data_IF_496848545994
#
_entry.id   IF_496848545994
#
_cell.length_a   1.000
_cell.length_b   1.000
_cell.length_c   1.000
_cell.angle_alpha   90.00
_cell.angle_beta   90.00
_cell.angle_gamma   90.00
#
_symmetry.space_group_name_H-M   'P 1'
#
loop_
_entity.id
_entity.type
_entity.pdbx_description
1 polymer ?
#
# COMPACT_ATOMS: atom_id res chain seq x y z
N UNK A 1 -13.88 -0.64 29.13
CA UNK A 1 -14.03 -1.35 27.98
C UNK A 1 -14.68 -0.51 26.46
N UNK A 2 -15.23 0.21 26.54
CA UNK A 2 -15.25 1.07 25.31
C UNK A 2 -14.37 1.81 24.60
N UNK A 3 -13.97 2.10 25.37
CA UNK A 3 -12.40 2.93 25.16
C UNK A 3 -10.83 2.39 23.82
N UNK A 4 -10.89 1.19 24.86
CA UNK A 4 -10.27 0.04 24.20
C UNK A 4 -10.33 -0.32 22.74
N UNK A 5 -12.24 -0.68 22.59
CA UNK A 5 -12.39 -1.09 21.66
C UNK A 5 -12.07 -0.10 20.46
N UNK A 6 -12.80 1.13 20.75
CA UNK A 6 -12.26 2.79 19.65
C UNK A 6 -10.72 2.53 19.61
N UNK A 7 -9.95 2.80 20.25
CA UNK A 7 -8.84 2.94 19.99
C UNK A 7 -8.03 1.69 18.72
N UNK A 8 -8.79 0.14 19.05
CA UNK A 8 -8.00 -0.39 18.29
C UNK A 8 -8.91 -0.55 16.62
N UNK A 9 -10.13 -0.03 16.81
CA UNK A 9 -10.67 0.44 15.34
C UNK A 9 -9.85 1.25 15.32
N UNK A 10 -9.73 2.56 15.38
CA UNK A 10 -9.29 3.40 14.78
C UNK A 10 -7.64 3.10 14.57
N UNK A 11 -7.40 2.65 15.30
CA UNK A 11 -5.49 2.32 14.90
C UNK A 11 -5.64 1.18 13.40
N UNK A 12 -6.94 0.23 13.45
CA UNK A 12 -7.01 -0.97 12.12
C UNK A 12 -7.33 0.24 10.99
N UNK A 13 -8.21 1.18 11.57
CA UNK A 13 -8.54 1.65 9.96
C UNK A 13 -8.19 2.74 9.56
N UNK A 14 -6.78 3.90 10.37
CA UNK A 14 -5.63 3.93 10.08
C UNK A 14 -4.42 3.08 9.21
N UNK A 15 -4.43 2.17 9.60
CA UNK A 15 -3.25 1.15 8.93
C UNK A 15 -4.12 0.55 7.23
N UNK A 16 -5.24 0.47 7.27
CA UNK A 16 -5.87 -0.03 5.98
C UNK A 16 -5.90 1.37 5.27
N UNK A 17 -6.11 2.63 5.54
CA UNK A 17 -5.89 4.10 5.09
C UNK A 17 -4.49 3.72 3.84
N UNK A 18 -3.46 3.63 5.14
CA UNK A 18 -2.25 3.90 4.55
C UNK A 18 -2.05 3.01 3.75
N UNK A 19 -2.64 1.74 3.91
CA UNK A 19 -1.89 0.53 2.96
C UNK A 19 -2.92 0.82 1.32
N UNK A 20 -3.95 1.46 1.08
CA UNK A 20 -4.85 2.15 0.29
C UNK A 20 -4.07 2.74 -0.67
N UNK A 21 -3.55 3.79 0.20
CA UNK A 21 -3.00 5.02 -0.27
C UNK A 21 -1.35 4.43 -1.15
N UNK A 22 -0.70 4.31 -0.51
CA UNK A 22 0.54 3.29 -1.07
C UNK A 22 -0.33 2.66 -1.91
N UNK A 23 -0.98 1.63 -2.48
CA UNK A 23 -1.43 0.41 -3.48
C UNK A 23 -1.76 1.58 -4.50
N UNK A 24 -2.49 2.75 -4.34
CA UNK A 24 -2.74 3.68 -4.94
C UNK A 24 -2.06 4.20 -6.18
N UNK A 25 -0.99 4.70 -5.43
CA UNK A 25 0.57 5.11 -5.98
C UNK A 25 1.17 4.14 -6.23
N UNK A 26 1.15 2.64 -6.11
CA UNK A 26 2.15 1.74 -7.62
C UNK A 26 0.92 1.39 -8.29
N UNK A 27 0.00 1.33 -8.64
CA UNK A 27 -0.92 1.35 -9.28
C UNK A 27 -1.01 2.49 -10.47
N UNK A 28 -1.03 3.29 -10.05
CA UNK A 28 -0.36 4.69 -10.62
C UNK A 28 0.91 4.91 -11.93
N UNK A 29 1.88 4.23 -10.75
CA UNK A 29 3.36 3.81 -11.37
C UNK A 29 3.23 2.92 -12.62
N UNK A 30 2.64 1.77 -12.26
CA UNK A 30 2.55 0.61 -13.34
C UNK A 30 1.84 1.14 -14.46
N UNK A 31 0.72 2.08 -13.96
CA UNK A 31 -0.38 2.45 -15.65
C UNK A 31 0.68 3.28 -16.09
N UNK A 32 1.36 4.03 -15.29
CA UNK A 32 2.41 5.22 -16.12
C UNK A 32 3.20 4.38 -17.23
N UNK A 33 3.83 3.27 -16.47
CA UNK A 33 5.04 2.34 -17.17
C UNK A 33 4.35 1.55 -18.26
N UNK A 34 3.04 0.94 -18.47
CA UNK A 34 2.14 0.69 -19.54
C UNK A 34 2.09 1.65 -20.85
N UNK A 35 1.60 2.93 -20.30
CA UNK A 35 1.55 3.42 -21.55
C UNK A 35 2.55 4.31 -21.98
N UNK A 36 3.73 4.39 -21.28
CA UNK A 36 5.02 4.82 -21.73
C UNK A 36 5.27 3.49 -22.70
N UNK A 37 5.74 2.27 -22.45
CA UNK A 37 6.03 0.96 -23.25
C UNK A 37 4.96 1.31 -24.62
N UNK A 38 3.88 1.57 -24.48
CA UNK A 38 2.91 1.35 -25.47
C UNK A 38 3.79 2.66 -26.37
N UNK A 39 3.69 4.03 -25.57
CA UNK A 39 4.00 4.95 -27.02
C UNK A 39 5.84 4.57 -27.38
N UNK A 40 6.50 4.04 -26.66
CA UNK A 40 7.77 3.66 -27.01
C UNK A 40 7.61 2.49 -28.34
N UNK A 41 6.78 1.85 -27.91
CA UNK A 41 6.53 0.67 -29.19
C UNK A 41 5.57 1.10 -30.22
N UNK A 42 5.03 1.88 -30.26
CA UNK A 42 4.33 3.10 -31.14
C UNK A 42 5.34 3.61 -32.65
N UNK A 43 6.03 4.73 -31.28
CA UNK A 43 6.67 6.03 -31.94
C UNK A 43 8.16 5.60 -32.15
N UNK A 44 8.64 4.57 -31.95
CA UNK A 44 10.37 4.40 -32.12
C UNK A 44 11.02 4.99 -32.39
N UNK A 45 11.30 6.53 -32.09
CA UNK A 45 12.16 8.07 -32.54
C UNK A 45 12.39 8.66 -31.25
N UNK A 46 11.63 8.05 -29.78
CA UNK A 46 11.90 9.33 -28.79
C UNK A 46 12.46 7.79 -27.87
N UNK A 47 13.80 8.18 -27.56
CA UNK A 47 14.47 7.56 -26.26
C UNK A 47 14.09 7.65 -24.73
N UNK A 48 12.79 7.02 -24.63
CA UNK A 48 12.22 7.09 -23.57
C UNK A 48 12.59 6.20 -22.40
N UNK A 49 13.56 5.83 -23.19
CA UNK A 49 14.57 3.81 -22.18
C UNK A 49 14.60 4.74 -20.53
N UNK A 50 15.51 6.17 -20.61
CA UNK A 50 15.50 6.43 -19.05
C UNK A 50 14.65 7.37 -18.22
N UNK A 51 13.73 6.92 -18.70
CA UNK A 51 12.08 7.78 -18.48
C UNK A 51 11.51 6.33 -17.74
N UNK A 52 11.31 5.40 -18.68
CA UNK A 52 11.11 4.12 -18.32
C UNK A 52 11.88 3.04 -17.08
N UNK A 53 13.39 3.62 -17.00
CA UNK A 53 14.10 3.16 -16.31
C UNK A 53 13.41 3.33 -14.68
N UNK A 54 13.36 5.15 -15.00
CA UNK A 54 12.94 5.53 -13.17
C UNK A 54 12.35 5.31 -13.16
N UNK A 55 10.81 5.50 -14.03
CA UNK A 55 9.95 4.76 -13.37
C UNK A 55 9.71 3.57 -12.70
N UNK A 56 10.40 2.48 -13.21
CA UNK A 56 10.84 0.98 -12.88
C UNK A 56 11.04 1.02 -11.50
N UNK A 57 12.04 1.72 -10.87
CA UNK A 57 12.67 1.95 -9.81
C UNK A 57 11.71 2.47 -8.76
N UNK A 58 10.81 3.68 -8.98
CA UNK A 58 10.27 3.98 -8.35
C UNK A 58 8.88 3.33 -8.20
N UNK A 59 8.49 2.32 -8.97
CA UNK A 59 7.47 1.63 -8.52
C UNK A 59 7.63 0.03 -7.81
N UNK A 60 8.81 -0.21 -7.91
CA UNK A 60 10.11 -1.40 -7.13
C UNK A 60 9.78 -0.59 -5.57
N UNK A 61 10.73 0.95 -5.10
CA UNK A 61 10.43 1.43 -4.05
C UNK A 61 8.73 1.41 -3.37
N UNK A 62 7.61 2.13 -4.44
CA UNK A 62 6.43 2.07 -3.87
C UNK A 62 5.92 0.66 -3.58
N UNK A 63 6.52 -0.44 -3.94
CA UNK A 63 6.04 -1.86 -3.95
C UNK A 63 6.57 -2.17 -2.56
N UNK A 64 7.62 -1.60 -2.60
CA UNK A 64 8.70 -1.92 -1.01
C UNK A 64 7.57 -1.33 0.04
N UNK A 65 7.40 -0.24 -0.36
CA UNK A 65 6.77 0.53 0.96
C UNK A 65 5.20 -0.08 1.01
N UNK A 66 4.53 -0.44 0.11
CA UNK A 66 3.14 -1.10 0.17
C UNK A 66 3.85 -2.48 1.04
N UNK A 67 4.70 -3.29 0.38
CA UNK A 67 5.19 -4.57 1.63
C UNK A 67 5.43 -4.43 3.12
N UNK A 68 6.04 -2.90 3.47
CA UNK A 68 5.96 -2.49 4.51
C UNK A 68 4.83 -2.14 5.82
N UNK A 69 3.71 -1.95 4.66
CA UNK A 69 2.63 -1.25 5.15
C UNK A 69 1.93 -2.33 5.64
N UNK A 70 2.05 -2.83 7.00
CA UNK A 70 1.63 -4.25 7.62
C UNK A 70 -0.11 -3.52 7.80
N UNK A 71 -0.86 -3.50 7.60
CA UNK A 71 -2.45 -3.90 7.66
C UNK A 71 -2.55 -4.85 9.75
N UNK A 72 -2.98 -3.63 9.99
CA UNK A 72 -2.88 -3.99 11.50
C UNK A 72 -4.13 -4.52 11.95
N UNK A 73 -4.70 -6.49 11.52
CA UNK A 73 -5.69 -6.69 11.93
C UNK A 73 -5.99 -6.45 13.31
N UNK A 74 -6.91 -6.48 13.93
CA UNK A 74 -7.33 -6.15 15.05
C UNK A 74 -7.38 -7.94 15.51
N UNK A 75 -6.53 -8.17 16.81
CA UNK A 75 -6.79 -9.72 17.28
C UNK A 75 -7.87 -9.54 18.68
N UNK A 76 -9.00 -9.39 17.77
CA UNK A 76 -10.38 -9.51 18.25
C UNK A 76 -10.25 -10.72 19.87
N UNK A 77 -9.83 -12.01 19.01
CA UNK A 77 -9.69 -13.12 20.21
C UNK A 77 -8.98 -12.84 21.67
N UNK A 78 -7.42 -12.38 21.58
CA UNK A 78 -6.92 -11.75 22.32
C UNK A 78 -7.39 -10.34 23.06
N UNK A 79 -8.65 -10.02 22.76
CA UNK A 79 -9.38 -8.88 23.54
C UNK A 79 -10.04 -9.77 24.51
N UNK A 80 -10.62 -10.81 23.91
CA UNK A 80 -11.76 -11.78 24.55
C UNK A 80 -10.81 -12.41 25.64
N UNK A 81 -9.80 -12.77 25.27
CA UNK A 81 -8.96 -13.74 26.59
C UNK A 81 -8.15 -12.39 27.90
N UNK A 82 -8.74 -11.43 27.47
CA UNK A 82 -8.34 -10.58 28.14
C UNK A 82 -9.28 -9.70 29.03
N UNK A 83 -10.49 -9.86 28.80
CA UNK A 83 -11.70 -9.70 29.18
C UNK A 83 -12.07 -10.30 30.30
N UNK A 84 -12.09 -12.02 29.87
CA UNK A 84 -11.86 -13.12 30.61
C UNK A 84 -11.25 -13.43 31.74
N UNK A 85 -9.83 -13.16 32.51
CA UNK A 85 -8.73 -12.66 33.21
C UNK A 85 -9.28 -11.72 34.09
N UNK A 86 -10.26 -10.59 33.82
CA UNK A 86 -10.28 -9.05 34.76
C UNK A 86 -11.66 -9.43 35.19
N UNK A 87 -11.87 -10.20 35.41
CA UNK A 87 -13.23 -10.75 36.29
C UNK A 87 -13.26 -11.77 37.36
#
# INVERSE_FOLDING_TARGET
MFMALLRLSNEHRLSEIEWHQAASKANSIASQIELLEEIIKAKGKFDFTTELEKLKEELMEADGMLADVKVKVPDWCKLEEKWLLDE
#
